data_IF_029342761325
#
_entry.id   IF_029342761325
#
_cell.length_a   1.000
_cell.length_b   1.000
_cell.length_c   1.000
_cell.angle_alpha   90.00
_cell.angle_beta   90.00
_cell.angle_gamma   90.00
#
_symmetry.space_group_name_H-M   'P 1'
#
loop_
_entity.id
_entity.type
_entity.pdbx_description
1 polymer ?
#
# COMPACT_ATOMS: atom_id res chain seq x y z
N UNK A 1 8.02 -26.54 3.39
CA UNK A 1 8.82 -25.61 4.47
C UNK A 1 8.79 -24.47 4.85
N UNK A 2 8.89 -24.27 6.10
CA UNK A 2 7.81 -23.52 6.50
C UNK A 2 8.36 -21.82 6.24
N UNK A 3 8.12 -21.41 5.85
CA UNK A 3 8.46 -19.85 5.52
C UNK A 3 7.71 -19.03 6.81
N UNK A 4 8.87 -18.47 7.10
CA UNK A 4 9.35 -17.75 8.82
C UNK A 4 8.30 -16.86 8.72
N UNK A 5 7.74 -16.54 9.70
CA UNK A 5 6.51 -15.10 9.93
C UNK A 5 7.23 -14.18 10.07
N UNK A 6 7.83 -12.99 9.14
CA UNK A 6 8.76 -11.99 9.37
C UNK A 6 7.45 -11.00 9.99
N UNK A 7 7.81 -10.89 11.63
CA UNK A 7 7.58 -9.92 12.17
C UNK A 7 8.28 -8.42 12.15
N UNK A 8 6.90 -7.56 11.33
CA UNK A 8 7.56 -6.38 11.04
C UNK A 8 6.99 -5.57 12.10
N UNK A 9 7.23 -5.32 13.09
CA UNK A 9 7.01 -5.11 14.17
C UNK A 9 8.33 -4.35 14.80
N UNK A 10 9.79 -4.37 14.25
CA UNK A 10 11.23 -4.31 14.70
C UNK A 10 11.81 -4.15 13.40
N UNK A 11 11.25 -3.71 12.56
CA UNK A 11 12.75 -3.26 11.81
C UNK A 11 12.64 -1.95 11.25
N UNK A 12 13.89 -1.32 12.10
CA UNK A 12 14.35 0.35 11.57
C UNK A 12 15.23 -0.12 10.27
N UNK A 13 14.93 0.04 9.09
CA UNK A 13 15.50 -0.10 7.62
C UNK A 13 16.18 0.93 7.45
N UNK A 14 17.42 1.56 7.47
CA UNK A 14 18.21 2.82 6.92
C UNK A 14 18.23 2.31 5.61
N UNK A 15 17.19 3.22 4.37
CA UNK A 15 17.50 2.86 3.00
C UNK A 15 19.01 3.01 2.50
N UNK A 16 19.18 1.83 2.43
CA UNK A 16 20.69 1.40 1.41
C UNK A 16 20.48 0.56 0.41
N UNK A 17 19.42 0.22 -0.62
CA UNK A 17 19.45 -0.53 -1.51
C UNK A 17 19.28 0.59 -2.91
N UNK A 18 20.22 0.13 -4.15
CA UNK A 18 20.11 0.92 -4.88
C UNK A 18 18.71 0.70 -5.85
N UNK A 19 18.32 1.52 -6.39
CA UNK A 19 17.22 1.59 -7.25
C UNK A 19 17.40 0.17 -8.17
N UNK A 20 17.10 -1.06 -7.72
CA UNK A 20 16.84 -2.08 -9.16
C UNK A 20 15.68 -1.92 -9.58
N UNK A 21 15.08 -0.80 -10.58
CA UNK A 21 13.74 -0.92 -11.02
C UNK A 21 14.64 -1.58 -12.22
N UNK A 22 14.47 -2.73 -12.07
CA UNK A 22 14.52 -4.27 -13.21
C UNK A 22 12.94 -3.76 -13.87
N UNK A 23 12.60 -3.39 -15.02
CA UNK A 23 11.74 -3.67 -15.43
C UNK A 23 10.39 -4.44 -15.32
N UNK A 24 9.58 -3.65 -14.62
CA UNK A 24 8.18 -3.85 -14.18
C UNK A 24 7.88 -4.46 -13.49
N UNK A 25 8.48 -4.83 -12.17
CA UNK A 25 8.38 -5.75 -11.04
C UNK A 25 7.30 -5.58 -10.21
N UNK A 26 6.41 -5.93 -9.56
CA UNK A 26 5.76 -5.35 -8.77
C UNK A 26 6.51 -5.58 -7.58
N UNK A 27 5.74 -4.47 -6.63
CA UNK A 27 6.60 -3.80 -5.63
C UNK A 27 4.90 -3.93 -4.20
N UNK A 28 5.72 -4.51 -3.25
CA UNK A 28 4.79 -4.54 -1.83
C UNK A 28 5.55 -3.13 -1.02
N UNK A 29 4.36 -2.30 -0.77
CA UNK A 29 4.20 -0.90 -0.40
C UNK A 29 3.78 -0.90 1.03
N UNK A 30 4.03 -0.66 2.39
CA UNK A 30 3.76 -0.13 3.81
C UNK A 30 4.31 1.42 3.88
N UNK A 31 3.20 2.22 4.16
CA UNK A 31 2.84 3.61 5.02
C UNK A 31 2.42 3.37 6.71
N UNK A 32 2.49 4.45 7.19
CA UNK A 32 1.84 4.33 8.67
C UNK A 32 1.59 5.96 8.88
N UNK A 33 0.58 6.16 9.19
CA UNK A 33 0.44 7.26 9.92
C UNK A 33 0.82 7.75 11.07
N UNK A 34 1.39 9.34 11.00
CA UNK A 34 2.50 9.83 12.10
C UNK A 34 1.55 9.78 13.59
N UNK A 35 2.60 8.62 14.35
CA UNK A 35 2.10 8.61 15.63
C UNK A 35 1.48 7.31 15.85
N UNK A 36 1.20 6.31 14.89
CA UNK A 36 0.29 5.46 14.72
C UNK A 36 -1.11 5.89 15.30
N UNK A 37 -1.32 7.01 14.49
CA UNK A 37 -3.01 7.76 15.07
C UNK A 37 -4.00 7.03 14.20
N UNK A 38 -4.99 6.46 14.63
CA UNK A 38 -6.24 5.77 14.15
C UNK A 38 -6.88 6.80 13.03
N UNK A 39 -7.09 5.96 11.42
CA UNK A 39 -7.68 6.76 10.83
C UNK A 39 -8.78 6.52 10.99
N UNK A 40 -10.30 7.32 11.04
CA UNK A 40 -11.80 7.04 11.21
C UNK A 40 -11.95 6.30 9.81
N UNK A 41 -12.93 5.88 9.67
CA UNK A 41 -13.62 5.47 8.84
C UNK A 41 -13.74 6.40 7.32
N UNK A 42 -14.25 7.47 7.19
CA UNK A 42 -14.16 8.60 5.71
C UNK A 42 -12.81 9.18 5.60
N UNK A 43 -11.95 8.88 6.80
CA UNK A 43 -10.25 8.66 6.66
C UNK A 43 -9.63 7.90 5.61
N UNK A 44 -10.23 6.74 5.98
CA UNK A 44 -9.90 5.28 5.29
C UNK A 44 -10.36 5.29 3.90
N UNK A 45 -11.45 5.98 3.53
CA UNK A 45 -12.37 6.09 2.43
C UNK A 45 -11.81 7.02 1.45
N UNK A 46 -10.71 8.18 1.97
CA UNK A 46 -9.95 9.29 1.46
C UNK A 46 -8.93 8.25 1.05
N UNK A 47 -8.35 7.67 1.21
CA UNK A 47 -7.30 6.76 0.92
C UNK A 47 -7.49 5.76 0.04
N UNK A 48 -8.29 4.97 0.17
CA UNK A 48 -8.66 4.34 -0.77
C UNK A 48 -8.93 4.56 -2.21
N UNK A 49 -9.92 5.85 -1.79
CA UNK A 49 -9.87 6.15 -3.49
C UNK A 49 -8.63 6.91 -3.61
N UNK A 50 -7.98 7.44 -3.28
CA UNK A 50 -6.52 8.01 -3.89
C UNK A 50 -5.87 7.25 -4.02
N UNK A 51 -5.69 5.51 -3.90
CA UNK A 51 -4.71 4.44 -4.04
C UNK A 51 -5.44 3.92 -5.52
N UNK A 52 -7.07 4.10 -5.32
CA UNK A 52 -7.74 4.08 -7.30
C UNK A 52 -7.45 4.32 -7.97
N UNK A 53 -7.55 6.32 -7.69
CA UNK A 53 -7.20 7.00 -8.81
C UNK A 53 -5.94 7.23 -9.77
N UNK A 54 -5.28 6.27 -9.33
CA UNK A 54 -3.85 6.26 -9.49
C UNK A 54 -3.55 4.98 -10.39
N UNK A 55 -4.41 3.81 -10.46
CA UNK A 55 -5.02 3.17 -10.94
C UNK A 55 -4.69 3.48 -12.32
N UNK A 56 -4.20 2.42 -13.32
CA UNK A 56 -3.90 2.80 -14.67
C UNK A 56 -3.79 3.96 -15.59
N UNK A 57 -3.28 4.92 -14.53
CA UNK A 57 -2.20 6.73 -14.76
C UNK A 57 -0.71 5.88 -14.37
N UNK A 58 -0.68 5.64 -13.69
CA UNK A 58 0.99 5.56 -12.48
C UNK A 58 1.47 3.98 -12.24
N UNK A 59 0.52 3.30 -12.15
CA UNK A 59 0.92 2.33 -11.73
C UNK A 59 -0.63 1.31 -11.91
N UNK A 60 -0.75 0.34 -12.08
CA UNK A 60 -1.42 -1.31 -12.04
C UNK A 60 -1.64 -1.73 -10.37
N UNK A 61 -2.30 -1.55 -10.06
CA UNK A 61 -2.96 -1.85 -8.92
C UNK A 61 -3.36 -3.06 -8.67
N UNK A 62 -2.84 -4.39 -7.99
CA UNK A 62 -2.99 -5.51 -7.42
C UNK A 62 -3.81 -5.63 -6.54
N UNK A 63 -3.30 -5.07 -4.92
CA UNK A 63 -4.15 -4.89 -3.76
C UNK A 63 -4.21 -3.46 -2.75
N UNK A 64 -4.97 -2.68 -2.40
CA UNK A 64 -4.78 -2.06 -1.59
C UNK A 64 -5.79 -2.21 -0.29
N UNK A 65 -4.64 -2.19 0.76
CA UNK A 65 -5.75 -2.85 2.40
C UNK A 65 -5.25 -1.53 3.38
N UNK A 66 -6.17 -0.54 3.39
CA UNK A 66 -6.20 0.49 4.12
C UNK A 66 -6.75 0.38 5.72
N UNK A 67 -5.69 -0.28 6.87
CA UNK A 67 -5.18 -0.59 8.36
C UNK A 67 -5.98 0.86 9.02
N UNK A 68 -6.18 0.96 10.34
CA UNK A 68 -6.87 1.85 10.74
C UNK A 68 -5.46 2.84 10.74
N UNK A 69 -4.16 2.34 10.80
CA UNK A 69 -3.22 3.28 11.54
C UNK A 69 -1.83 3.01 10.44
N UNK A 70 -1.88 2.16 9.52
CA UNK A 70 -1.12 1.87 7.60
C UNK A 70 -1.78 1.83 7.10
N UNK A 71 -1.10 1.66 5.68
CA UNK A 71 -1.94 1.14 4.86
C UNK A 71 -0.91 0.06 3.88
N UNK A 72 -1.49 -0.75 3.35
CA UNK A 72 -0.42 -2.07 2.20
C UNK A 72 -0.77 -1.64 0.88
N UNK A 73 -0.11 -1.64 0.12
CA UNK A 73 -0.09 -1.71 -1.28
C UNK A 73 0.62 -2.99 -2.11
N UNK A 74 0.00 -3.33 -3.37
CA UNK A 74 0.52 -3.91 -4.10
C UNK A 74 0.21 -3.55 -5.47
N UNK A 75 1.49 -3.08 -6.03
CA UNK A 75 1.52 -2.42 -7.75
C UNK A 75 2.30 -2.92 -8.39
N UNK A 76 2.21 -2.21 -9.89
CA UNK A 76 3.38 -2.27 -10.53
C UNK A 76 3.48 -1.19 -11.20
N UNK A 77 4.48 -0.47 -11.30
CA UNK A 77 4.47 0.91 -11.81
C UNK A 77 4.60 1.36 -13.18
N UNK A 78 4.06 1.82 -13.50
CA UNK A 78 3.47 2.33 -15.02
C UNK A 78 5.16 2.46 -15.74
N UNK A 79 5.02 2.09 -17.59
CA UNK A 79 6.11 2.40 -17.59
C UNK A 79 5.84 3.99 -18.04
N UNK A 80 6.99 4.59 -18.42
CA UNK A 80 7.08 6.17 -18.90
C UNK A 80 7.15 6.08 -20.18
N UNK A 81 6.66 7.21 -20.85
CA UNK A 81 7.17 7.54 -22.29
C UNK A 81 8.78 7.42 -22.85
N UNK A 82 9.46 7.73 -21.91
CA UNK A 82 11.55 7.46 -21.69
C UNK A 82 11.18 5.93 -21.99
N UNK A 83 10.49 4.96 -21.42
CA UNK A 83 10.93 3.54 -21.34
C UNK A 83 11.21 2.96 -19.85
N UNK A 84 11.17 4.06 -18.94
CA UNK A 84 11.45 4.13 -17.73
C UNK A 84 10.30 3.86 -16.25
N UNK A 85 10.53 3.19 -15.47
CA UNK A 85 9.53 2.71 -14.69
C UNK A 85 9.17 4.14 -13.95
N UNK A 86 7.69 4.51 -13.61
CA UNK A 86 7.41 5.61 -12.55
C UNK A 86 7.78 5.22 -11.80
N UNK A 87 8.71 6.34 -10.85
CA UNK A 87 9.28 5.90 -9.47
C UNK A 87 8.34 6.07 -8.84
N UNK A 88 9.04 4.96 -7.67
CA UNK A 88 7.68 4.59 -5.81
C UNK A 88 7.72 5.72 -5.52
N UNK A 89 8.81 6.40 -5.30
CA UNK A 89 8.89 7.83 -4.73
C UNK A 89 7.92 8.53 -5.32
N UNK A 90 7.56 9.03 -6.43
CA UNK A 90 6.86 9.72 -6.84
C UNK A 90 5.73 9.04 -6.73
N UNK A 91 5.01 7.66 -6.99
CA UNK A 91 3.92 7.49 -6.57
C UNK A 91 3.76 7.73 -4.94
N UNK A 92 4.20 7.31 -4.18
CA UNK A 92 4.22 7.59 -2.58
C UNK A 92 3.80 9.18 -2.45
N UNK A 93 4.87 9.82 -3.05
CA UNK A 93 4.60 11.05 -2.82
C UNK A 93 2.78 11.88 -3.81
N UNK A 94 2.40 11.35 -4.68
CA UNK A 94 0.96 11.50 -4.65
C UNK A 94 0.07 11.22 -3.63
N UNK A 95 0.33 9.89 -3.66
CA UNK A 95 -0.78 9.63 -2.46
C UNK A 95 -1.24 10.28 -1.41
N UNK A 96 0.48 10.30 -0.44
CA UNK A 96 0.32 10.88 0.81
C UNK A 96 0.12 12.52 0.65
N UNK A 97 0.41 13.17 -0.24
CA UNK A 97 -0.11 14.37 -0.37
C UNK A 97 -1.37 14.67 -0.30
N UNK A 98 -1.80 13.75 -1.51
CA UNK A 98 -3.35 14.62 -1.33
C UNK A 98 -4.10 14.08 -0.70
N UNK A 99 -3.97 12.74 -0.40
CA UNK A 99 -4.89 12.35 0.98
C UNK A 99 -4.86 13.00 2.27
N UNK A 100 -3.56 13.06 2.63
CA UNK A 100 -3.45 14.13 3.90
C UNK A 100 -3.86 15.57 3.91
N UNK A 101 -3.81 16.12 2.77
CA UNK A 101 -4.58 17.17 2.31
C UNK A 101 -6.18 17.03 2.39
N UNK A 102 -6.68 16.25 1.68
CA UNK A 102 -8.31 15.94 1.96
C UNK A 102 -8.52 15.46 3.69
N UNK A 103 -7.52 14.50 3.75
CA UNK A 103 -8.23 14.42 5.36
C UNK A 103 -7.79 15.57 6.44
N UNK A 104 -6.85 16.24 6.10
CA UNK A 104 -6.90 17.63 6.87
C UNK A 104 -8.30 18.35 6.56
N UNK A 105 -8.40 18.72 5.42
CA UNK A 105 -9.56 19.55 5.12
C UNK A 105 -11.13 18.89 5.90
N UNK A 106 -11.16 17.67 5.45
CA UNK A 106 -11.91 16.83 6.32
C UNK A 106 -12.20 17.36 7.85
N UNK A 107 -11.31 16.81 8.21
CA UNK A 107 -11.15 16.91 10.04
C UNK A 107 -11.05 17.86 10.40
N UNK A 108 -10.86 19.61 9.61
CA UNK A 108 -10.62 20.83 9.42
C UNK A 108 -9.46 20.69 10.56
N UNK A 109 -8.41 20.23 9.85
CA UNK A 109 -6.95 20.63 11.07
C UNK A 109 -5.58 20.48 10.09
N UNK A 110 -4.31 20.21 10.88
CA UNK A 110 -3.76 21.09 9.91
C UNK A 110 -2.41 19.64 10.42
N UNK A 111 -1.33 20.06 9.33
CA UNK A 111 -0.32 19.60 9.90
C UNK A 111 0.10 17.96 9.17
N UNK A 112 0.98 17.08 9.10
CA UNK A 112 1.69 15.72 8.57
C UNK A 112 0.53 15.20 9.20
N UNK A 113 -0.18 13.92 8.27
CA UNK A 113 -1.03 12.59 8.46
C UNK A 113 0.03 11.48 8.86
N UNK A 114 0.83 11.07 7.33
CA UNK A 114 1.96 10.28 7.34
C UNK A 114 3.29 10.42 7.80
N UNK A 115 3.60 9.73 8.14
CA UNK A 115 5.81 9.34 8.33
C UNK A 115 6.31 9.51 7.06
N UNK A 116 7.06 9.88 7.32
CA UNK A 116 7.52 10.23 6.34
C UNK A 116 8.35 9.39 5.23
N UNK A 117 8.73 7.97 5.87
CA UNK A 117 9.21 6.79 5.53
C UNK A 117 7.76 6.13 5.26
N UNK A 118 8.45 5.08 3.89
CA UNK A 118 7.20 3.91 3.85
C UNK A 118 8.27 2.75 3.56
N UNK A 119 8.20 1.91 3.39
CA UNK A 119 8.75 0.05 3.04
C UNK A 119 8.38 -0.32 1.88
N UNK A 120 9.31 -1.01 1.30
CA UNK A 120 8.84 -1.02 -0.12
C UNK A 120 9.85 -2.44 -0.44
N UNK A 121 9.08 -3.41 -0.75
CA UNK A 121 9.79 -4.61 -1.23
C UNK A 121 9.47 -4.95 -3.13
N UNK A 122 10.60 -5.26 -3.90
CA UNK A 122 9.79 -6.03 -4.87
C UNK A 122 9.75 -7.33 -4.84
N UNK A 123 8.73 -7.68 -5.77
CA UNK A 123 8.40 -9.08 -5.79
C UNK A 123 9.00 -9.49 -6.89
N UNK A 124 9.72 -10.54 -7.15
CA UNK A 124 10.81 -11.88 -7.64
C UNK A 124 10.14 -12.66 -8.78
N UNK A 125 8.91 -13.18 -8.60
CA UNK A 125 8.18 -13.77 -9.84
C UNK A 125 6.60 -13.41 -9.84
N UNK A 126 6.15 -13.94 -10.74
CA UNK A 126 4.43 -13.68 -11.08
C UNK A 126 3.97 -14.30 -10.18
N UNK A 127 4.04 -15.61 -9.50
CA UNK A 127 3.51 -16.85 -8.54
C UNK A 127 3.39 -15.97 -7.14
N UNK A 128 4.02 -14.89 -6.99
CA UNK A 128 4.34 -13.95 -5.65
C UNK A 128 3.29 -12.74 -5.98
N UNK A 129 3.09 -12.65 -7.16
CA UNK A 129 1.36 -11.58 -6.87
C UNK A 129 0.56 -12.34 -5.97
N UNK A 130 -0.26 -13.53 -6.62
CA UNK A 130 -1.47 -13.94 -5.98
C UNK A 130 -0.93 -14.19 -4.59
N UNK A 131 0.00 -14.53 -3.86
CA UNK A 131 0.02 -14.94 -2.28
C UNK A 131 0.60 -13.69 -2.08
N UNK A 132 1.12 -13.00 -2.13
CA UNK A 132 1.66 -11.40 -2.11
C UNK A 132 -0.22 -10.44 -1.22
N UNK A 133 -0.77 -10.60 -2.67
CA UNK A 133 -2.11 -10.27 -2.88
C UNK A 133 -3.11 -10.67 -1.57
N UNK A 134 -3.20 -12.07 -1.47
CA UNK A 134 -3.51 -12.87 -0.27
C UNK A 134 -3.17 -12.53 0.96
N UNK A 135 -1.56 -12.13 0.87
CA UNK A 135 -1.45 -11.96 2.56
C UNK A 135 -1.66 -10.63 3.08
N UNK A 136 -1.71 -9.33 1.77
CA UNK A 136 -2.53 -8.63 2.60
C UNK A 136 -4.09 -8.34 2.82
N UNK A 137 -4.65 -9.34 2.10
CA UNK A 137 -6.33 -9.56 2.10
C UNK A 137 -6.42 -9.89 3.52
N UNK A 138 -5.34 -10.96 4.45
CA UNK A 138 -5.39 -11.44 5.13
C UNK A 138 -5.14 -9.99 6.69
N UNK A 139 -4.58 -9.28 6.11
CA UNK A 139 -4.31 -8.32 7.44
C UNK A 139 -5.18 -8.41 8.67
N UNK A 140 -6.69 -7.25 8.00
CA UNK A 140 -7.47 -6.90 9.13
C UNK A 140 -7.88 -8.45 9.64
N UNK A 141 -7.94 -9.92 9.32
CA UNK A 141 -8.21 -11.38 9.83
C UNK A 141 -6.92 -11.85 11.11
N UNK A 142 -6.13 -11.56 10.21
CA UNK A 142 -5.04 -11.38 11.43
C UNK A 142 -4.72 -10.35 12.78
N UNK A 143 -5.25 -9.35 12.44
CA UNK A 143 -5.19 -8.07 13.45
C UNK A 143 -6.74 -8.41 14.00
N UNK A 144 -7.23 -9.05 14.09
CA UNK A 144 -8.49 -9.81 14.55
C UNK A 144 -9.56 -8.49 14.50
N UNK A 145 -9.81 -7.59 13.53
CA UNK A 145 -10.44 -6.48 13.16
C UNK A 145 -11.33 -6.67 12.62
N UNK A 146 -11.83 -8.25 12.24
CA UNK A 146 -13.11 -8.84 11.34
C UNK A 146 -13.05 -10.54 11.46
N UNK A 147 -13.50 -10.93 11.44
CA UNK A 147 -13.28 -12.72 10.97
C UNK A 147 -12.99 -13.06 9.67
N UNK A 148 -13.75 -12.21 8.64
CA UNK A 148 -13.31 -13.01 7.68
C UNK A 148 -12.92 -11.72 6.54
N UNK A 149 -11.75 -12.09 5.84
CA UNK A 149 -11.29 -10.57 5.02
C UNK A 149 -12.33 -9.91 3.85
N UNK A 150 -13.44 -10.85 3.48
CA UNK A 150 -14.26 -10.13 2.66
C UNK A 150 -15.32 -8.96 3.64
N UNK A 151 -15.32 -9.39 4.93
CA UNK A 151 -15.96 -8.23 5.52
C UNK A 151 -15.60 -6.75 6.07
N UNK A 152 -13.79 -6.53 5.57
CA UNK A 152 -13.45 -5.63 5.49
C UNK A 152 -13.48 -4.49 4.29
N UNK A 153 -14.45 -3.81 4.90
CA UNK A 153 -14.50 -2.82 3.40
C UNK A 153 -13.93 -1.48 2.74
N UNK A 154 -12.25 -1.70 3.71
CA UNK A 154 -11.24 -1.06 2.68
C UNK A 154 -9.60 -1.89 2.53
N UNK A 155 -10.86 -2.69 2.14
CA UNK A 155 -9.86 -4.34 1.16
C UNK A 155 -10.20 -3.81 0.01
N UNK A 156 -9.27 -3.56 -1.06
CA UNK A 156 -9.59 -3.69 -2.33
C UNK A 156 -8.30 -4.65 -3.31
N UNK A 157 -8.69 -5.91 -3.80
CA UNK A 157 -7.99 -6.41 -4.61
C UNK A 157 -8.66 -6.85 -6.19
N UNK A 158 -7.63 -7.06 -7.00
CA UNK A 158 -8.24 -6.77 -8.51
C UNK A 158 -8.70 -8.58 -8.65
N UNK A 159 -9.72 -8.27 -9.69
CA UNK A 159 -10.57 -9.17 -9.82
C UNK A 159 -10.40 -10.49 -10.57
N UNK A 160 -9.12 -10.20 -11.61
CA UNK A 160 -8.62 -11.21 -12.18
C UNK A 160 -7.39 -12.34 -11.16
N UNK A 161 -7.62 -12.02 -9.51
CA UNK A 161 -6.35 -12.81 -9.24
C UNK A 161 -7.04 -13.85 -8.26
N UNK A 162 -8.20 -14.02 -8.68
CA UNK A 162 -9.21 -14.86 -7.90
C UNK A 162 -9.17 -15.23 -6.43
N UNK A 163 -9.24 -13.80 -5.91
CA UNK A 163 -9.24 -13.76 -4.67
C UNK A 163 -10.60 -13.41 -3.68
N UNK A 164 -11.44 -13.12 -4.45
CA UNK A 164 -13.01 -12.79 -4.20
C UNK A 164 -13.71 -13.78 -4.16
#
# INVERSE_FOLDING_TARGET
>A
MLMRMLDFTEYHYRRRLPHMQGRGGAVMITFATLGRAVLCPESRDVVLRQCLWGNGKRYELHAAVIMPEHVHLLLTPAILEDGSACPVRRIMQGIKSVSAHQINAMLKRRGPVWQAESYDHVLRSGDALVSAARYLAENPVRRGIVSDSSQYAWCWIRDDLGLT
#
